data_IF_197464214377
#
_entry.id   IF_197464214377
#
_cell.length_a   1.000
_cell.length_b   1.000
_cell.length_c   1.000
_cell.angle_alpha   90.00
_cell.angle_beta   90.00
_cell.angle_gamma   90.00
#
_symmetry.space_group_name_H-M   'P 1'
#
loop_
_entity.id
_entity.type
_entity.pdbx_description
1 polymer ?
#
# COMPACT_ATOMS: atom_id res chain seq x y z
N UNK A 1 -0.10 -11.11 -8.08
CA UNK A 1 -0.97 -10.85 -8.62
C UNK A 1 -1.21 -9.71 -9.47
N UNK A 2 -2.20 -9.98 -10.36
CA UNK A 2 -2.26 -8.47 -11.36
C UNK A 2 -3.51 -8.09 -10.87
N UNK A 3 -3.31 -6.71 -11.60
CA UNK A 3 -4.32 -6.14 -11.07
C UNK A 3 -4.54 -4.40 -12.42
N UNK A 4 -5.56 -3.74 -12.30
CA UNK A 4 -5.91 -2.50 -12.75
C UNK A 4 -5.00 -1.15 -11.92
N UNK A 5 -4.10 -0.40 -12.63
CA UNK A 5 -4.20 0.99 -11.67
C UNK A 5 -4.79 2.17 -12.75
N UNK A 6 -5.19 2.84 -11.66
CA UNK A 6 -5.35 4.87 -11.97
C UNK A 6 -4.66 5.50 -10.61
N UNK A 7 -4.30 6.68 -11.34
CA UNK A 7 -3.56 7.58 -10.94
C UNK A 7 -4.01 9.00 -11.21
N UNK A 8 -4.96 9.38 -10.65
CA UNK A 8 -5.51 10.78 -10.36
C UNK A 8 -4.41 12.08 -10.15
N UNK A 9 -4.13 12.63 -10.99
CA UNK A 9 -3.28 13.99 -10.17
C UNK A 9 -3.92 15.65 -10.61
N UNK A 10 -3.85 16.62 -10.28
CA UNK A 10 -4.21 17.78 -10.82
C UNK A 10 -4.70 17.82 -11.88
N UNK A 11 -6.51 16.68 -11.73
CA UNK A 11 -7.11 16.80 -12.61
C UNK A 11 -6.65 15.68 -14.35
N UNK A 12 -5.47 15.25 -14.22
CA UNK A 12 -5.03 14.71 -15.10
C UNK A 12 -5.14 13.08 -14.65
N UNK A 13 -5.32 11.83 -15.70
CA UNK A 13 -5.74 10.70 -15.53
C UNK A 13 -4.50 10.01 -16.06
N UNK A 14 -3.95 9.10 -15.62
CA UNK A 14 -3.45 7.81 -16.10
C UNK A 14 -3.59 7.04 -15.06
N UNK A 15 -3.37 5.72 -16.51
CA UNK A 15 -4.22 4.31 -16.20
C UNK A 15 -3.27 3.20 -16.49
N UNK A 16 -3.47 1.87 -15.91
CA UNK A 16 -2.95 0.99 -16.58
C UNK A 16 -2.86 -0.43 -16.24
N UNK A 17 -2.06 -1.36 -16.41
CA UNK A 17 -1.99 -2.80 -15.89
C UNK A 17 -0.53 -2.88 -14.77
N UNK A 18 -0.96 -3.49 -13.78
CA UNK A 18 0.29 -4.20 -12.54
C UNK A 18 0.51 -4.95 -12.16
N UNK A 19 1.61 -5.76 -11.74
CA UNK A 19 1.85 -6.94 -10.95
C UNK A 19 2.69 -6.33 -9.90
N UNK A 20 2.03 -7.55 -8.79
CA UNK A 20 2.34 -7.53 -7.35
C UNK A 20 2.74 -8.63 -7.03
N UNK A 21 3.76 -9.20 -6.75
CA UNK A 21 4.60 -10.06 -6.05
C UNK A 21 4.82 -10.26 -4.49
N UNK A 22 4.24 -11.18 -3.71
CA UNK A 22 4.20 -10.97 -2.55
C UNK A 22 4.72 -12.25 -1.81
N UNK A 23 5.53 -11.94 -0.97
CA UNK A 23 7.04 -13.31 -0.58
C UNK A 23 6.83 -12.48 1.52
N UNK A 24 5.24 -13.37 1.87
CA UNK A 24 5.34 -12.91 3.41
C UNK A 24 6.68 -13.74 3.69
N UNK A 25 6.83 -12.95 5.10
CA UNK A 25 6.22 -11.70 5.87
C UNK A 25 6.93 -10.66 5.66
N UNK A 26 7.92 -10.45 4.79
CA UNK A 26 8.56 -9.02 4.53
C UNK A 26 8.21 -8.62 3.51
N UNK A 27 8.41 -9.45 2.09
CA UNK A 27 8.47 -9.04 0.81
C UNK A 27 7.37 -8.68 0.27
N UNK A 28 7.14 -7.28 -0.88
CA UNK A 28 6.73 -7.13 -2.02
C UNK A 28 7.77 -6.31 -2.95
N UNK A 29 7.44 -6.85 -4.69
CA UNK A 29 7.45 -6.39 -5.30
C UNK A 29 6.06 -5.54 -6.46
N UNK A 30 6.35 -4.82 -6.95
CA UNK A 30 4.97 -3.86 -7.32
C UNK A 30 5.74 -3.24 -8.82
N UNK A 31 5.05 -4.05 -10.02
CA UNK A 31 5.52 -3.61 -11.69
C UNK A 31 4.46 -2.30 -11.72
N UNK A 32 4.47 -1.63 -12.33
CA UNK A 32 3.20 -0.97 -13.01
C UNK A 32 3.70 -0.88 -14.70
N UNK A 33 2.40 -0.49 -15.63
CA UNK A 33 2.82 -0.55 -17.01
C UNK A 33 1.37 0.28 -17.57
N UNK A 34 1.63 1.08 -18.31
CA UNK A 34 0.78 1.89 -19.00
C UNK A 34 -0.26 0.44 -19.87
N UNK A 35 -1.25 1.22 -20.33
CA UNK A 35 -2.23 0.03 -21.70
C UNK A 35 -1.27 -0.07 -22.41
N UNK A 36 -0.32 0.24 -23.12
CA UNK A 36 0.49 0.10 -24.09
C UNK A 36 1.77 -0.56 -24.04
N UNK A 37 2.15 -1.36 -22.78
CA UNK A 37 2.97 -2.34 -21.81
C UNK A 37 3.95 -1.16 -21.75
N UNK A 38 4.07 -0.34 -21.87
CA UNK A 38 5.43 0.54 -22.02
C UNK A 38 5.44 0.68 -20.16
N UNK A 39 6.72 0.32 -19.09
CA UNK A 39 7.13 0.56 -18.34
C UNK A 39 7.10 1.80 -17.32
N UNK A 40 6.33 1.91 -16.29
CA UNK A 40 6.26 2.95 -15.17
C UNK A 40 6.96 3.40 -14.51
N UNK A 41 7.06 1.81 -13.63
CA UNK A 41 7.40 1.93 -12.50
C UNK A 41 8.23 0.48 -12.20
N UNK A 42 9.02 0.55 -11.35
CA UNK A 42 9.26 -0.92 -10.34
C UNK A 42 9.70 -0.74 -9.27
N UNK A 43 8.89 -1.40 -8.00
CA UNK A 43 9.57 -0.95 -6.48
C UNK A 43 9.45 -2.12 -5.97
N UNK A 44 10.25 -2.00 -5.10
CA UNK A 44 9.98 -3.49 -4.16
C UNK A 44 10.44 -2.76 -2.60
N UNK A 45 8.95 -3.49 -1.87
CA UNK A 45 8.98 -3.11 -0.54
C UNK A 45 9.80 -4.24 0.06
N UNK A 46 10.88 -3.84 1.00
CA UNK A 46 11.63 -5.05 1.71
C UNK A 46 11.45 -4.30 3.77
N UNK A 47 10.26 -5.28 4.25
CA UNK A 47 10.84 -4.55 5.27
C UNK A 47 10.08 -3.05 5.62
N UNK A 48 10.60 -2.34 5.84
CA UNK A 48 10.66 -1.38 6.36
C UNK A 48 11.29 -0.28 5.21
N UNK A 49 11.74 -0.28 4.41
CA UNK A 49 12.00 -0.17 3.16
C UNK A 49 11.26 -0.19 1.70
N UNK A 50 11.22 0.81 1.02
CA UNK A 50 10.64 1.42 -0.30
C UNK A 50 11.62 1.42 -1.15
N UNK A 51 12.47 0.32 -1.88
CA UNK A 51 12.87 0.45 -2.70
C UNK A 51 12.63 0.74 -4.45
N UNK A 52 13.41 1.40 -5.00
CA UNK A 52 13.34 2.58 -6.26
C UNK A 52 14.34 2.76 -6.62
N UNK A 53 14.50 2.07 -8.41
CA UNK A 53 15.79 2.15 -9.17
C UNK A 53 16.49 3.56 -9.11
N UNK A 54 17.02 4.41 -9.52
CA UNK A 54 17.84 5.61 -10.39
C UNK A 54 17.12 6.25 -10.90
N UNK A 55 16.42 7.29 -10.63
CA UNK A 55 15.44 8.14 -11.31
C UNK A 55 14.53 7.86 -11.97
N UNK A 56 13.52 6.63 -10.69
CA UNK A 56 11.97 6.38 -10.84
C UNK A 56 11.20 7.32 -10.18
N UNK A 57 10.43 7.80 -10.22
CA UNK A 57 9.59 8.75 -9.94
C UNK A 57 9.28 7.80 -8.38
N UNK A 58 9.23 8.89 -6.90
CA UNK A 58 9.02 8.52 -5.54
C UNK A 58 8.15 9.07 -5.45
N UNK A 59 6.83 9.61 -5.67
CA UNK A 59 5.78 10.47 -5.30
C UNK A 59 4.72 9.60 -5.53
N UNK A 60 4.73 8.08 -7.04
CA UNK A 60 3.67 7.84 -7.14
C UNK A 60 2.86 7.06 -6.31
N UNK A 61 4.05 6.73 -5.35
CA UNK A 61 3.27 5.48 -4.57
C UNK A 61 2.93 6.18 -3.18
N UNK A 62 2.38 5.46 -2.78
CA UNK A 62 2.30 5.49 -1.00
C UNK A 62 3.84 5.57 -0.16
N UNK A 63 3.86 6.24 1.05
CA UNK A 63 5.00 5.49 1.45
C UNK A 63 4.57 4.21 2.54
N UNK A 64 6.07 4.03 2.96
CA UNK A 64 5.91 2.87 2.98
C UNK A 64 4.69 2.18 4.03
N UNK A 65 4.53 2.66 5.07
CA UNK A 65 3.55 2.39 6.24
C UNK A 65 2.04 1.73 5.39
N UNK A 66 1.94 3.06 4.41
CA UNK A 66 0.63 2.86 3.80
C UNK A 66 0.93 2.17 2.47
N UNK A 67 1.96 1.72 2.13
CA UNK A 67 2.05 0.53 1.20
C UNK A 67 2.05 -0.91 1.46
N UNK A 68 1.97 -1.28 2.71
CA UNK A 68 1.75 -2.39 3.37
C UNK A 68 0.18 -2.52 2.91
N UNK A 69 -0.16 -1.60 3.94
CA UNK A 69 -1.92 -1.31 4.13
C UNK A 69 -2.87 -1.62 2.60
N UNK A 70 -2.40 -1.10 1.82
CA UNK A 70 -2.25 -1.28 0.08
C UNK A 70 -2.29 -2.57 -0.17
N UNK A 71 -1.66 -3.12 0.00
CA UNK A 71 -1.66 -4.80 0.02
C UNK A 71 -2.66 -5.61 0.93
N UNK A 72 -3.49 -4.89 1.59
CA UNK A 72 -4.21 -5.81 2.74
C UNK A 72 -3.35 -6.02 4.37
N UNK A 73 -2.07 -5.69 4.15
CA UNK A 73 -1.39 -6.13 5.15
C UNK A 73 -1.05 -5.41 6.86
N UNK A 74 -1.31 -5.79 7.74
CA UNK A 74 -1.09 -5.26 8.81
C UNK A 74 -0.20 -5.06 9.05
N UNK A 75 1.20 -4.15 9.31
CA UNK A 75 2.49 -4.21 9.18
C UNK A 75 2.98 -2.85 9.25
N UNK A 76 2.71 -2.07 11.52
CA UNK A 76 3.26 -1.39 11.85
C UNK A 76 4.53 -0.92 11.41
N UNK A 77 5.34 0.02 11.34
CA UNK A 77 7.27 0.32 11.07
C UNK A 77 7.92 -0.62 12.63
N UNK A 78 8.55 -1.05 12.39
CA UNK A 78 9.53 -1.87 13.56
C UNK A 78 9.79 -0.53 14.62
N UNK A 79 10.11 0.90 14.07
CA UNK A 79 10.05 1.98 14.50
C UNK A 79 8.67 2.64 15.49
N UNK A 80 7.76 1.79 14.69
CA UNK A 80 6.87 2.43 14.93
C UNK A 80 5.63 2.03 16.95
N UNK A 81 5.35 2.74 17.49
CA UNK A 81 5.00 2.73 19.14
C UNK A 81 3.58 2.55 19.05
N UNK A 82 2.93 1.73 19.90
CA UNK A 82 1.70 1.42 20.12
C UNK A 82 1.43 2.66 20.98
N UNK A 83 0.50 3.48 20.75
CA UNK A 83 -0.24 4.71 21.41
C UNK A 83 -1.42 4.30 22.26
N UNK A 84 -2.20 3.14 21.37
CA UNK A 84 -3.53 3.24 22.14
C UNK A 84 -4.38 2.38 21.18
N UNK A 85 -5.55 2.18 20.84
CA UNK A 85 -6.45 1.50 20.15
C UNK A 85 -7.71 1.65 20.67
N UNK A 86 -9.18 1.64 20.41
CA UNK A 86 -10.79 2.05 20.41
C UNK A 86 -11.45 0.63 19.48
N UNK A 87 -12.71 0.31 20.00
CA UNK A 87 -13.57 -0.88 19.62
C UNK A 87 -14.39 0.90 18.65
N UNK A 88 -14.66 0.25 17.70
CA UNK A 88 -15.06 1.46 16.62
C UNK A 88 -17.00 0.33 16.64
N UNK A 89 -18.29 1.39 15.86
CA UNK A 89 -19.04 0.35 15.75
C UNK A 89 -18.74 -0.77 14.70
N UNK A 90 -19.30 -1.91 15.09
CA UNK A 90 -19.83 -2.95 14.13
C UNK A 90 -18.38 -3.51 14.11
N UNK A 91 -17.81 -3.88 15.05
CA UNK A 91 -16.61 -5.33 15.77
C UNK A 91 -15.21 -4.55 14.97
N UNK A 92 -15.14 -3.23 14.46
CA UNK A 92 -14.14 -2.74 14.07
C UNK A 92 -13.52 -2.28 15.13
N UNK A 93 -12.24 -2.37 15.26
CA UNK A 93 -10.73 -1.64 16.22
C UNK A 93 -9.87 -1.07 15.51
N UNK A 94 -9.79 0.23 16.04
CA UNK A 94 -8.67 1.11 15.48
C UNK A 94 -7.50 0.80 16.24
N UNK A 95 -6.57 1.05 15.94
CA UNK A 95 -5.01 1.06 16.47
C UNK A 95 -4.32 2.36 16.42
N UNK A 96 -3.71 2.86 17.00
CA UNK A 96 -2.94 4.19 16.33
C UNK A 96 -1.52 3.52 17.36
N UNK A 97 -0.67 4.32 16.42
CA UNK A 97 1.08 4.04 16.60
C UNK A 97 1.31 5.80 16.70
N UNK A 98 2.83 5.82 16.73
CA UNK A 98 3.73 7.04 15.88
C UNK A 98 4.73 6.40 15.31
N UNK A 99 5.03 7.22 14.34
CA UNK A 99 5.99 6.63 13.92
C UNK A 99 7.61 7.57 14.07
N UNK A 100 8.52 7.42 13.88
CA UNK A 100 9.83 7.95 14.67
C UNK A 100 9.84 9.27 14.18
N UNK A 101 9.39 9.89 13.16
CA UNK A 101 9.29 10.84 12.35
C UNK A 101 8.06 12.16 13.03
N UNK A 102 7.35 11.37 14.12
CA UNK A 102 6.10 11.73 14.51
C UNK A 102 4.77 11.94 14.00
N UNK A 103 4.92 11.31 12.77
CA UNK A 103 3.38 11.27 12.68
C UNK A 103 2.51 10.16 13.12
N UNK A 104 0.91 10.19 13.64
CA UNK A 104 0.41 9.21 13.65
C UNK A 104 -0.01 8.05 12.71
N UNK A 105 -0.14 6.99 12.78
CA UNK A 105 -0.43 6.25 11.66
C UNK A 105 -1.82 5.29 12.61
N UNK A 106 -2.70 5.67 11.89
CA UNK A 106 -3.96 4.68 12.61
C UNK A 106 -4.68 3.57 11.41
N UNK A 107 -4.99 2.38 12.10
CA UNK A 107 -5.06 0.93 10.96
C UNK A 107 -6.40 0.93 11.37
N UNK A 108 -7.51 0.93 10.97
CA UNK A 108 -9.18 0.13 11.03
C UNK A 108 -8.73 -1.16 10.62
N UNK A 109 -9.40 -2.16 11.23
CA UNK A 109 -9.26 -3.28 10.96
C UNK A 109 -10.75 -4.36 11.57
N UNK A 110 -11.10 -4.59 10.82
CA UNK A 110 -12.15 -5.37 10.94
C UNK A 110 -12.44 -7.28 10.81
N UNK A 111 -12.89 -8.27 11.75
CA UNK A 111 -12.43 -9.50 11.13
C UNK A 111 -11.23 -9.90 10.76
N UNK A 112 -10.38 -9.22 11.45
CA UNK A 112 -8.92 -9.55 11.06
C UNK A 112 -8.55 -9.30 10.04
N UNK A 113 -9.38 -7.71 8.53
CA UNK A 113 -9.08 -7.65 7.78
C UNK A 113 -8.38 -6.12 8.17
N UNK A 114 -7.75 -5.70 7.80
CA UNK A 114 -7.35 -4.21 7.48
C UNK A 114 -8.40 -3.43 6.74
N UNK A 115 -9.11 -2.23 7.04
CA UNK A 115 -9.80 -1.47 6.05
C UNK A 115 -9.53 -0.24 5.96
N UNK A 116 -8.77 0.07 6.80
CA UNK A 116 -7.90 1.80 6.53
C UNK A 116 -6.72 1.52 7.14
N UNK A 117 -5.85 2.67 6.41
CA UNK A 117 -4.72 3.10 6.76
C UNK A 117 -4.49 4.64 7.06
N UNK A 118 -4.70 4.98 7.81
CA UNK A 118 -4.20 6.99 7.98
C UNK A 118 -3.31 7.39 8.47
N UNK A 119 -2.61 8.17 8.07
CA UNK A 119 -0.90 9.26 7.94
C UNK A 119 -1.79 10.34 8.50
N UNK A 120 -1.21 10.61 9.97
CA UNK A 120 -1.95 12.36 10.39
C UNK A 120 -0.52 12.76 10.82
N UNK A 121 -0.84 14.07 10.59
CA UNK A 121 -0.04 15.34 11.38
C UNK A 121 -0.97 16.29 12.11
N UNK A 122 -0.78 16.28 13.63
CA UNK A 122 -1.12 17.16 14.53
C UNK A 122 -2.74 17.03 14.08
N UNK A 123 -3.09 15.49 13.83
CA UNK A 123 -4.84 15.25 14.00
C UNK A 123 -5.51 15.45 12.81
N UNK A 124 -5.03 15.99 12.00
CA UNK A 124 -5.46 15.71 10.07
C UNK A 124 -4.70 14.64 9.76
N UNK A 125 -5.62 14.13 8.94
CA UNK A 125 -5.26 13.22 7.97
C UNK A 125 -4.67 13.86 6.91
N UNK A 126 -3.36 13.31 6.71
CA UNK A 126 -2.37 14.02 5.46
C UNK A 126 -2.90 13.01 3.93
N UNK A 127 -2.72 11.60 4.48
CA UNK A 127 -2.89 10.63 3.70
C UNK A 127 -3.52 9.54 3.84
N UNK A 128 -4.45 8.45 3.03
CA UNK A 128 -5.13 7.23 3.57
C UNK A 128 -4.96 6.04 2.43
N UNK A 129 -5.08 4.69 3.07
CA UNK A 129 -5.21 3.67 1.65
C UNK A 129 -7.01 3.51 2.44
N UNK A 130 -7.73 3.20 2.16
CA UNK A 130 -9.39 2.36 2.09
C UNK A 130 -9.37 0.90 0.81
N UNK A 131 -9.51 -0.17 1.74
CA UNK A 131 -9.32 -1.37 1.10
C UNK A 131 -11.08 -1.59 0.91
N UNK A 132 -11.04 -2.81 -0.19
CA UNK A 132 -12.32 -3.39 0.00
C UNK A 132 -11.59 -4.90 -0.03
N UNK A 133 -12.66 -5.45 1.25
CA UNK A 133 -11.70 -6.94 0.71
C UNK A 133 -13.40 -7.64 1.07
N UNK A 134 -12.81 -8.91 0.53
CA UNK A 134 -14.10 -9.91 0.75
C UNK A 134 -13.33 -11.08 1.39
N UNK A 135 -14.13 -11.51 2.45
CA UNK A 135 -14.01 -12.81 3.09
C UNK A 135 -13.47 -14.06 2.33
N UNK A 136 -12.08 -14.50 2.82
CA UNK A 136 -11.71 -15.68 2.20
C UNK A 136 -10.51 -15.40 0.80
N UNK A 137 -10.87 -14.32 0.33
CA UNK A 137 -9.49 -14.36 -0.65
C UNK A 137 -8.25 -13.79 -0.34
N UNK A 138 -7.75 -13.49 0.43
CA UNK A 138 -6.58 -13.19 1.26
C UNK A 138 -6.26 -11.75 1.02
N UNK A 139 -6.74 -11.05 -0.16
CA UNK A 139 -5.93 -9.83 -0.26
C UNK A 139 -7.54 -8.86 -0.99
N UNK A 140 -6.87 -7.43 -0.78
CA UNK A 140 -8.02 -6.77 -1.34
C UNK A 140 -8.49 -6.98 -2.65
N UNK A 141 -9.83 -6.68 -2.99
CA UNK A 141 -10.13 -6.40 -4.67
C UNK A 141 -10.02 -5.18 -4.68
N UNK A 142 -9.64 -4.40 -3.91
CA UNK A 142 -9.91 -2.85 -4.17
C UNK A 142 -8.78 -2.19 -2.98
N UNK A 143 -8.30 -1.51 -3.79
CA UNK A 143 -7.11 -0.05 -2.77
C UNK A 143 -6.98 1.00 -3.06
N UNK A 144 -7.85 2.24 -2.56
CA UNK A 144 -7.62 3.50 -2.83
C UNK A 144 -6.66 4.35 -1.82
N UNK A 145 -5.31 4.33 -2.24
CA UNK A 145 -4.58 5.22 -1.78
C UNK A 145 -4.98 6.90 -1.54
N UNK A 146 -4.74 7.84 -1.15
CA UNK A 146 -5.22 9.22 -1.68
C UNK A 146 -4.16 10.78 -0.35
N UNK A 147 -3.70 11.12 -1.11
CA UNK A 147 -2.68 12.05 -0.60
C UNK A 147 -3.25 13.70 -0.72
N UNK A 148 -4.09 14.29 0.55
CA UNK A 148 -4.41 14.95 0.42
C UNK A 148 -3.71 16.36 0.27
N UNK A 149 -2.24 16.71 0.67
CA UNK A 149 -1.45 17.44 0.15
C UNK A 149 -1.44 17.70 -1.02
N UNK A 150 -1.10 16.38 -1.68
CA UNK A 150 -0.70 16.72 -3.17
C UNK A 150 -2.00 16.44 -4.17
N UNK A 151 -3.07 16.57 -3.55
CA UNK A 151 -3.99 16.68 -4.57
C UNK A 151 -4.27 14.90 -5.32
N UNK A 152 -3.61 14.04 -4.69
CA UNK A 152 -3.25 12.57 -5.85
C UNK A 152 -4.36 11.49 -5.16
N UNK A 153 -4.44 10.56 -6.19
CA UNK A 153 -4.91 8.82 -5.85
C UNK A 153 -4.72 8.05 -6.68
N UNK A 154 -4.18 7.04 -6.10
CA UNK A 154 -3.76 6.28 -6.48
C UNK A 154 -5.07 4.93 -6.08
N UNK A 155 -5.91 4.39 -7.41
CA UNK A 155 -6.65 3.61 -6.99
C UNK A 155 -6.17 2.12 -8.03
N UNK A 156 -6.28 1.26 -7.08
CA UNK A 156 -5.42 -0.57 -7.59
C UNK A 156 -6.98 -1.50 -7.64
N UNK A 157 -6.77 -1.90 -8.43
CA UNK A 157 -8.05 -2.77 -8.90
C UNK A 157 -7.68 -4.38 -9.33
N UNK A 158 -8.40 -5.55 -8.41
CA UNK A 158 -7.37 -6.95 -8.49
C UNK A 158 -7.67 -7.38 -9.48
N UNK A 159 -7.39 -8.37 -10.53
CA UNK A 159 -7.95 -8.53 -11.49
C UNK A 159 -7.51 -10.02 -11.48
N UNK A 160 -6.79 -10.72 -10.75
CA UNK A 160 -6.22 -12.17 -10.78
C UNK A 160 -5.18 -12.29 -9.47
N UNK A 161 -5.00 -13.30 -9.05
CA UNK A 161 -4.20 -13.80 -7.66
C UNK A 161 -3.64 -15.03 -8.39
N UNK A 162 -2.45 -15.86 -8.52
CA UNK A 162 -2.11 -16.87 -9.10
C UNK A 162 -0.44 -16.87 -7.84
N UNK A 163 -1.41 -18.56 -7.11
CA UNK A 163 -0.03 -18.57 -6.44
C UNK A 163 1.38 -19.08 -7.11
N UNK A 164 2.01 -18.99 -6.18
CA UNK A 164 3.59 -18.96 -6.55
C UNK A 164 4.15 -19.71 -5.55
N UNK A 165 5.32 -21.03 -5.81
CA UNK A 165 5.96 -21.68 -4.77
C UNK A 165 7.49 -20.88 -3.97
N UNK A 166 7.69 -20.37 -5.20
CA UNK A 166 8.84 -19.26 -4.36
C UNK A 166 9.18 -17.96 -5.60
N UNK A 167 10.02 -16.61 -5.18
CA UNK A 167 10.36 -16.18 -5.94
C UNK A 167 11.95 -15.83 -6.11
N UNK A 168 12.58 -15.89 -7.68
CA UNK A 168 14.12 -14.95 -7.31
C UNK A 168 14.17 -14.26 -6.61
N UNK A 169 15.48 -14.46 -5.55
CA UNK A 169 15.83 -13.76 -4.27
C UNK A 169 16.55 -12.23 -4.92
N UNK A 170 16.97 -12.19 -6.30
CA UNK A 170 17.35 -10.65 -7.03
C UNK A 170 16.07 -9.82 -7.13
N UNK A 171 15.30 -10.63 -7.28
CA UNK A 171 13.66 -9.33 -8.13
C UNK A 171 13.52 -8.18 -6.67
N UNK A 172 13.86 -8.73 -5.56
CA UNK A 172 13.92 -8.09 -4.13
C UNK A 172 14.45 -6.64 -4.11
N UNK A 173 15.46 -6.42 -5.19
CA UNK A 173 16.23 -5.26 -5.04
C UNK A 173 16.33 -4.35 -6.64
N UNK A 174 15.18 -3.73 -7.21
CA UNK A 174 15.13 -2.94 -8.07
C UNK A 174 16.22 -2.27 -8.79
N UNK A 175 17.31 -1.71 -8.39
CA UNK A 175 18.17 -0.96 -8.03
C UNK A 175 19.47 -1.52 -8.59
N UNK A 176 19.68 -2.89 -8.94
CA UNK A 176 20.37 -3.60 -9.38
C UNK A 176 20.27 -3.99 -10.60
#
# INVERSE_FOLDING_TARGET
>A
MEFRWILNESGSRVDGLGVVRIEPPGRARLDLFLDNGEGVLSAALVDDELRLPEGAPDDILPPVELMWGTLGVFRPMMSAELVGGDELEGEAHRYRYTSGDGNAIHYEVKHDLVRAVEMLDGGSVLQSVHLVTVEGDGYPVEATYRNRVEFRELKITRTSVIPADSFDPSIWDPRE
#
